data_IF_513736572920
#
_entry.id   IF_513736572920
#
_cell.length_a   1.000
_cell.length_b   1.000
_cell.length_c   1.000
_cell.angle_alpha   90.00
_cell.angle_beta   90.00
_cell.angle_gamma   90.00
#
_symmetry.space_group_name_H-M   'P 1'
#
loop_
_entity.id
_entity.type
_entity.pdbx_description
1 polymer ?
#
# COMPACT_ATOMS: atom_id res chain seq x y z
N UNK A 1 1.91 8.01 -41.19
CA UNK A 1 3.13 7.56 -41.75
C UNK A 1 2.93 6.03 -41.83
N UNK A 2 2.66 5.36 -42.80
CA UNK A 2 2.34 4.53 -43.47
C UNK A 2 3.87 3.71 -43.68
N UNK A 3 4.46 2.81 -42.81
CA UNK A 3 5.85 2.67 -42.93
C UNK A 3 4.96 1.19 -44.03
N UNK A 4 5.49 1.10 -45.20
CA UNK A 4 5.40 0.01 -46.05
C UNK A 4 5.42 -1.74 -45.22
N UNK A 5 7.18 -1.38 -44.50
CA UNK A 5 7.78 -2.57 -43.88
C UNK A 5 7.12 -3.31 -42.93
N UNK A 6 6.66 -2.55 -42.19
CA UNK A 6 5.45 -2.75 -41.32
C UNK A 6 3.97 -3.48 -41.58
N UNK A 7 3.78 -3.14 -42.61
CA UNK A 7 2.44 -3.74 -43.23
C UNK A 7 2.88 -5.32 -43.89
N UNK A 8 4.21 -5.30 -44.63
CA UNK A 8 5.09 -6.53 -45.25
C UNK A 8 4.77 -7.65 -44.33
N UNK A 9 5.28 -6.96 -43.11
CA UNK A 9 6.24 -7.71 -42.07
C UNK A 9 4.33 -8.30 -40.92
N UNK A 10 3.44 -7.79 -40.94
CA UNK A 10 2.28 -8.02 -40.56
C UNK A 10 1.23 -9.09 -41.74
N UNK A 11 1.57 -8.79 -42.86
CA UNK A 11 0.87 -9.26 -43.85
C UNK A 11 1.87 -10.93 -44.27
N UNK A 12 3.04 -11.05 -43.90
CA UNK A 12 3.83 -12.00 -43.72
C UNK A 12 3.65 -13.32 -42.41
N UNK A 13 3.23 -12.26 -41.52
CA UNK A 13 2.70 -13.35 -40.46
C UNK A 13 1.39 -13.76 -40.49
N UNK A 14 0.57 -12.56 -41.33
CA UNK A 14 -0.70 -13.18 -40.91
C UNK A 14 -0.80 -14.32 -42.40
N UNK A 15 0.27 -14.07 -43.23
CA UNK A 15 0.22 -15.45 -44.45
C UNK A 15 0.56 -16.97 -43.68
N UNK A 16 1.75 -16.74 -42.79
CA UNK A 16 2.94 -17.85 -41.86
C UNK A 16 1.55 -18.42 -40.66
N UNK A 17 0.68 -17.56 -40.17
CA UNK A 17 -0.36 -18.01 -39.43
C UNK A 17 -1.61 -18.33 -39.79
N UNK A 18 -1.76 -18.95 -41.35
CA UNK A 18 -2.47 -19.56 -41.60
C UNK A 18 -3.01 -20.87 -40.92
N UNK A 19 -2.39 -21.25 -39.88
CA UNK A 19 -2.57 -22.24 -38.91
C UNK A 19 -3.43 -21.54 -37.64
N UNK A 20 -4.65 -21.23 -37.88
CA UNK A 20 -5.96 -20.67 -37.37
C UNK A 20 -6.01 -21.27 -35.56
N UNK A 21 -5.45 -22.47 -35.28
CA UNK A 21 -5.22 -22.94 -34.04
C UNK A 21 -3.79 -22.81 -33.37
N UNK A 22 -2.79 -22.67 -34.00
CA UNK A 22 -1.50 -22.01 -33.32
C UNK A 22 -1.60 -20.58 -33.05
N UNK A 23 -2.54 -19.45 -33.89
CA UNK A 23 -2.95 -18.21 -33.74
C UNK A 23 -3.46 -18.00 -32.13
N UNK A 24 -4.87 -18.75 -32.27
CA UNK A 24 -5.72 -18.94 -30.64
C UNK A 24 -4.66 -19.36 -29.87
N UNK A 25 -3.78 -20.63 -29.51
CA UNK A 25 -2.52 -20.74 -28.99
C UNK A 25 -1.76 -19.95 -28.30
N UNK A 26 -1.28 -18.94 -29.47
CA UNK A 26 -0.54 -18.00 -29.40
C UNK A 26 -1.44 -16.65 -28.07
N UNK A 27 -2.83 -16.41 -28.37
CA UNK A 27 -3.32 -15.40 -28.01
C UNK A 27 -3.57 -16.05 -26.68
N UNK A 28 -4.30 -17.52 -26.18
CA UNK A 28 -4.64 -17.41 -25.55
C UNK A 28 -3.07 -17.40 -24.38
N UNK A 29 -2.00 -17.48 -24.89
CA UNK A 29 -0.64 -17.37 -24.20
C UNK A 29 -0.12 -15.66 -23.64
N UNK A 30 -0.98 -15.17 -24.20
CA UNK A 30 -0.39 -13.76 -24.28
C UNK A 30 -1.43 -12.95 -23.29
N UNK A 31 -2.69 -14.21 -23.49
CA UNK A 31 -4.08 -13.48 -22.30
C UNK A 31 -3.16 -13.74 -21.51
N UNK A 32 -3.00 -15.16 -20.86
CA UNK A 32 -2.31 -15.57 -19.95
C UNK A 32 -1.84 -14.41 -18.92
N UNK A 33 -0.58 -14.34 -19.63
CA UNK A 33 1.04 -13.51 -19.20
C UNK A 33 0.17 -12.45 -18.57
N UNK A 34 -0.53 -11.57 -19.71
CA UNK A 34 -1.27 -10.44 -19.27
C UNK A 34 -2.01 -10.46 -17.90
N UNK A 35 -3.11 -11.22 -17.94
CA UNK A 35 -3.50 -11.67 -16.86
C UNK A 35 -2.74 -12.16 -15.37
N UNK A 36 -1.73 -12.71 -15.67
CA UNK A 36 -0.61 -12.37 -14.56
C UNK A 36 -0.12 -11.42 -14.12
N UNK A 37 0.55 -10.79 -15.37
CA UNK A 37 1.23 -9.52 -14.59
C UNK A 37 0.36 -8.40 -14.10
N UNK A 38 -1.52 -8.41 -14.47
CA UNK A 38 -1.80 -7.79 -14.16
C UNK A 38 -2.21 -8.18 -12.74
N UNK A 39 -2.42 -9.37 -12.22
CA UNK A 39 -2.52 -9.49 -11.23
C UNK A 39 -1.57 -9.62 -9.98
N UNK A 40 -0.16 -9.48 -10.61
CA UNK A 40 1.05 -8.97 -9.97
C UNK A 40 1.40 -7.67 -9.51
N UNK A 41 0.69 -6.80 -10.46
CA UNK A 41 0.96 -5.00 -10.61
C UNK A 41 -0.55 -4.85 -9.31
N UNK A 42 -1.61 -5.28 -9.36
CA UNK A 42 -2.47 -5.08 -8.38
C UNK A 42 -2.16 -5.38 -7.03
N UNK A 43 -1.54 -6.50 -6.94
CA UNK A 43 -1.07 -7.70 -5.34
C UNK A 43 -0.05 -6.31 -4.84
N UNK A 44 0.78 -6.16 -5.83
CA UNK A 44 2.10 -4.69 -5.63
C UNK A 44 1.60 -3.80 -4.79
N UNK A 45 0.64 -2.89 -5.77
CA UNK A 45 0.44 -1.74 -5.66
C UNK A 45 -0.31 -1.94 -3.94
N UNK A 46 -1.99 -2.49 -3.97
CA UNK A 46 -2.38 -3.07 -2.69
C UNK A 46 -1.56 -3.12 -1.64
N UNK A 47 -0.76 -3.88 -1.49
CA UNK A 47 0.17 -4.49 -0.51
C UNK A 47 0.96 -3.16 0.11
N UNK A 48 1.43 -2.37 -0.97
CA UNK A 48 2.48 -1.48 -0.97
C UNK A 48 1.00 -0.44 -0.35
N UNK A 49 0.20 -0.15 -0.33
CA UNK A 49 -1.25 1.31 -0.14
C UNK A 49 -0.97 0.74 1.33
N UNK A 50 -1.76 -0.71 1.83
CA UNK A 50 -1.92 -0.87 2.71
C UNK A 50 -0.72 -0.95 4.06
N UNK A 51 0.52 -0.81 3.43
CA UNK A 51 1.94 -1.33 4.16
C UNK A 51 1.61 0.55 4.57
N UNK A 52 1.60 1.27 4.02
CA UNK A 52 1.89 2.88 4.00
C UNK A 52 0.66 3.18 4.69
N UNK A 53 -0.57 2.87 4.78
CA UNK A 53 -1.79 3.11 5.40
C UNK A 53 -1.30 2.56 7.14
N UNK A 54 -1.38 1.03 6.96
CA UNK A 54 -0.87 0.83 8.74
C UNK A 54 0.16 1.43 9.17
N UNK A 55 1.37 1.98 8.33
CA UNK A 55 2.56 2.67 8.41
C UNK A 55 2.60 4.27 9.64
N UNK A 56 1.43 4.53 8.97
CA UNK A 56 0.82 6.00 9.03
C UNK A 56 0.30 6.44 10.46
N UNK A 57 -1.10 4.82 10.46
CA UNK A 57 -1.86 4.86 11.35
C UNK A 57 -1.25 4.17 13.02
N UNK A 58 -0.31 3.36 12.65
CA UNK A 58 0.84 3.45 13.74
C UNK A 58 1.89 4.32 14.05
N UNK A 59 1.84 5.22 13.48
CA UNK A 59 2.97 6.38 13.54
C UNK A 59 2.04 7.41 14.21
N UNK A 60 0.82 7.77 13.73
CA UNK A 60 0.10 8.53 14.94
C UNK A 60 -0.51 8.11 16.02
N UNK A 61 -0.72 6.84 15.69
CA UNK A 61 -1.20 6.85 17.42
C UNK A 61 0.06 6.64 18.40
N UNK A 62 1.06 6.04 17.86
CA UNK A 62 2.13 6.57 19.07
C UNK A 62 2.66 7.66 19.00
N UNK A 63 2.72 8.67 17.88
CA UNK A 63 2.78 10.22 17.99
C UNK A 63 1.87 11.00 19.07
N UNK A 64 0.68 10.68 19.03
CA UNK A 64 -0.24 11.23 20.39
C UNK A 64 -0.05 10.30 21.57
N UNK A 65 0.19 9.15 21.77
CA UNK A 65 0.46 8.67 22.84
C UNK A 65 2.38 9.20 23.94
N UNK A 66 2.90 9.42 22.95
CA UNK A 66 4.04 10.08 23.38
C UNK A 66 3.42 11.52 23.82
N UNK A 67 3.15 12.24 22.91
CA UNK A 67 2.80 13.93 23.12
C UNK A 67 1.77 13.73 24.53
N UNK A 68 0.88 13.04 24.90
CA UNK A 68 -0.14 12.56 25.87
C UNK A 68 0.74 12.12 27.19
N UNK A 69 2.50 11.38 27.05
CA UNK A 69 2.77 10.90 28.08
C UNK A 69 3.95 12.60 28.35
N UNK A 70 4.39 13.11 27.52
CA UNK A 70 4.89 14.68 27.68
C UNK A 70 4.51 15.45 28.38
N UNK A 71 3.26 15.37 28.07
CA UNK A 71 2.00 16.50 28.91
C UNK A 71 1.69 15.96 30.35
N UNK A 72 1.30 14.94 30.42
CA UNK A 72 1.55 14.11 31.61
C UNK A 72 2.54 14.86 32.72
N UNK A 73 3.82 14.37 32.14
CA UNK A 73 5.11 14.72 32.90
C UNK A 73 5.00 16.28 33.38
N UNK A 74 4.58 16.87 32.25
CA UNK A 74 4.83 18.70 32.35
C UNK A 74 3.52 19.25 33.52
N UNK A 75 2.52 18.04 33.37
CA UNK A 75 1.44 18.90 34.55
C UNK A 75 1.80 18.15 35.42
N UNK A 76 2.76 16.73 36.46
CA UNK A 76 3.30 16.37 37.22
C UNK A 76 4.07 17.69 37.81
N UNK A 77 5.29 18.22 36.63
CA UNK A 77 6.53 18.93 37.50
C UNK A 77 5.30 20.37 37.89
N UNK A 78 4.12 20.91 37.05
CA UNK A 78 3.25 22.02 37.76
C UNK A 78 2.45 21.36 39.49
N UNK A 79 2.38 20.14 40.00
CA UNK A 79 2.31 19.79 40.84
C UNK A 79 0.50 19.41 40.51
N UNK A 80 0.09 19.22 39.41
CA UNK A 80 -1.17 18.58 39.34
C UNK A 80 -1.71 16.94 39.56
N UNK A 81 -2.64 17.33 40.13
CA UNK A 81 -3.43 15.94 41.01
C UNK A 81 -3.20 14.78 39.82
N UNK A 82 -3.11 13.59 39.96
CA UNK A 82 -2.72 12.71 39.28
C UNK A 82 -3.80 12.37 38.54
N UNK A 83 -5.45 12.00 39.46
CA UNK A 83 -6.40 11.91 38.57
C UNK A 83 -6.81 12.98 37.68
N UNK A 84 -6.55 13.91 37.41
CA UNK A 84 -6.76 14.92 36.86
C UNK A 84 -5.76 15.26 35.72
N UNK A 85 -4.32 14.70 35.57
CA UNK A 85 -3.72 14.16 35.02
C UNK A 85 -4.08 13.29 33.91
N UNK A 86 -4.46 12.17 34.55
CA UNK A 86 -5.00 11.06 33.76
C UNK A 86 -6.18 11.23 32.84
N UNK A 87 -6.75 12.00 33.31
CA UNK A 87 -8.15 12.68 32.88
C UNK A 87 -8.62 13.14 31.58
N UNK A 88 -7.23 14.68 31.53
CA UNK A 88 -6.78 15.08 30.37
C UNK A 88 -5.95 14.68 29.46
N UNK A 89 -4.77 13.95 30.13
CA UNK A 89 -3.96 13.38 28.62
C UNK A 89 -4.56 11.59 28.37
N UNK A 90 -5.75 11.44 28.90
CA UNK A 90 -6.02 9.76 28.31
C UNK A 90 -5.69 8.84 28.88
N UNK A 91 -4.26 9.14 29.79
CA UNK A 91 -3.30 7.75 30.38
C UNK A 91 -4.89 7.46 31.40
N UNK A 92 -3.75 5.91 32.19
CA UNK A 92 -4.64 5.91 33.27
C UNK A 92 -3.84 6.32 34.09
N UNK A 93 -4.25 6.38 35.72
CA UNK A 93 -3.42 6.78 36.70
C UNK A 93 -2.27 5.96 37.17
N UNK A 94 -2.15 4.46 36.69
CA UNK A 94 -1.00 3.98 37.06
C UNK A 94 -0.12 4.02 35.97
N UNK A 95 -0.21 4.75 34.77
CA UNK A 95 0.70 5.28 33.56
C UNK A 95 1.14 6.31 34.39
N UNK A 96 0.25 7.11 35.02
CA UNK A 96 0.80 8.81 35.06
C UNK A 96 2.01 8.76 36.21
N UNK A 97 1.53 7.55 37.35
CA UNK A 97 2.16 7.13 38.66
C UNK A 97 3.24 6.80 38.37
N UNK A 98 3.60 5.90 36.66
CA UNK A 98 4.89 5.21 36.48
C UNK A 98 5.80 6.09 35.81
N UNK A 99 5.02 7.44 35.48
CA UNK A 99 5.91 8.65 34.57
C UNK A 99 7.30 9.25 35.61
#
# INVERSE_FOLDING_TARGET
MNEPTLGKAMDTLEFLSQDGEARRLYEERQKFLHDEASMIEWATEKGMKQGIAQGIEKGIEKGERQKAIEIAKNMLALGIEIALIAKASGLSEAEVKAL
#
